data_IF_030535234037
#
_entry.id   IF_030535234037
#
_cell.length_a   1.000
_cell.length_b   1.000
_cell.length_c   1.000
_cell.angle_alpha   90.00
_cell.angle_beta   90.00
_cell.angle_gamma   90.00
#
_symmetry.space_group_name_H-M   'P 1'
#
loop_
_entity.id
_entity.type
_entity.pdbx_description
1 polymer ?
#
# COMPACT_ATOMS: atom_id res chain seq x y z
N UNK A 1 -1.85 5.06 16.33
CA UNK A 1 -1.77 4.86 14.80
C UNK A 1 -0.39 3.32 14.75
N UNK A 2 0.46 3.63 15.27
CA UNK A 2 1.55 2.71 15.69
C UNK A 2 0.79 1.23 15.76
N UNK A 3 0.32 1.33 17.13
CA UNK A 3 -0.25 0.07 17.76
C UNK A 3 -1.22 -0.95 16.67
N UNK A 4 -2.21 0.14 16.48
CA UNK A 4 -3.03 -1.20 15.41
C UNK A 4 -2.45 -2.20 14.29
N UNK A 5 -1.23 -0.95 13.28
CA UNK A 5 -0.35 -2.12 12.70
C UNK A 5 0.04 -3.24 13.61
N UNK A 6 0.77 -3.03 14.94
CA UNK A 6 2.07 -3.92 15.26
C UNK A 6 1.24 -4.97 16.82
N UNK A 7 0.00 -4.55 16.72
CA UNK A 7 -0.86 -5.34 17.36
C UNK A 7 -2.03 -6.17 17.35
N UNK A 8 -2.22 -5.48 15.77
CA UNK A 8 -3.83 -6.28 15.24
C UNK A 8 -2.76 -6.84 14.06
N UNK A 9 -2.97 -6.11 12.84
CA UNK A 9 -2.85 -5.87 11.23
C UNK A 9 -1.32 -7.72 11.33
N UNK A 10 0.14 -6.79 12.27
CA UNK A 10 0.73 -8.40 11.79
C UNK A 10 0.46 -9.60 12.62
N UNK A 11 -0.70 -9.83 13.49
CA UNK A 11 -0.56 -10.78 14.35
C UNK A 11 -1.18 -12.21 12.81
N UNK A 12 -2.04 -11.24 12.18
CA UNK A 12 -2.96 -12.04 11.00
C UNK A 12 -1.94 -12.75 10.08
N UNK A 13 -2.19 -13.83 9.73
CA UNK A 13 -1.68 -14.76 8.98
C UNK A 13 -2.14 -14.09 7.54
N UNK A 14 -2.96 -13.61 7.18
CA UNK A 14 -3.42 -13.54 6.25
C UNK A 14 -4.14 -11.58 6.40
N UNK A 15 -4.06 -10.93 6.28
CA UNK A 15 -4.61 -9.86 6.66
C UNK A 15 -5.65 -9.08 6.00
N UNK A 16 -6.77 -9.36 6.51
CA UNK A 16 -8.55 -8.85 6.01
C UNK A 16 -8.66 -7.61 6.73
N UNK A 17 -8.84 -6.43 6.34
CA UNK A 17 -9.02 -5.41 7.64
C UNK A 17 -9.28 -4.37 7.11
N UNK A 18 -10.15 -3.61 7.49
CA UNK A 18 -10.92 -2.32 6.75
C UNK A 18 -10.36 -0.80 7.73
N UNK A 19 -9.92 -0.10 7.64
CA UNK A 19 -9.35 1.04 8.02
C UNK A 19 -10.27 1.87 7.90
N UNK A 20 -11.21 2.52 7.96
CA UNK A 20 -12.43 3.28 8.49
C UNK A 20 -12.44 4.78 8.99
N UNK A 21 -10.88 5.42 9.74
CA UNK A 21 -10.91 6.35 10.06
C UNK A 21 -11.38 7.52 9.28
N UNK A 22 -11.02 9.42 9.93
CA UNK A 22 -11.67 10.18 9.56
C UNK A 22 -10.39 10.09 8.20
N UNK A 23 -11.08 10.73 7.11
CA UNK A 23 -10.04 11.85 6.30
C UNK A 23 -8.66 12.74 6.88
N UNK A 24 -7.50 11.92 6.77
CA UNK A 24 -5.98 12.43 7.02
C UNK A 24 -5.68 11.51 7.97
N UNK A 25 -6.31 10.73 9.04
CA UNK A 25 -5.81 9.74 9.96
C UNK A 25 -4.93 8.48 9.64
N UNK A 26 -3.92 8.96 8.91
CA UNK A 26 -2.54 8.36 8.35
C UNK A 26 -2.98 6.92 7.38
N UNK A 27 -3.92 6.92 7.16
CA UNK A 27 -4.09 5.13 6.41
C UNK A 27 -2.73 4.82 5.61
N UNK A 28 -2.37 5.62 4.72
CA UNK A 28 -1.40 5.67 3.49
C UNK A 28 -0.32 5.69 4.83
N UNK A 29 0.55 6.02 5.54
CA UNK A 29 1.23 5.32 6.35
C UNK A 29 1.24 4.15 6.91
N UNK A 30 0.10 3.84 7.50
CA UNK A 30 -0.48 2.46 8.03
C UNK A 30 -0.37 1.26 7.16
N UNK A 31 -0.69 1.60 5.72
CA UNK A 31 -0.27 0.75 5.01
C UNK A 31 1.49 0.57 4.21
N UNK A 32 1.95 1.54 4.36
CA UNK A 32 3.14 2.10 4.38
C UNK A 32 4.20 1.07 5.12
N UNK A 33 3.54 1.46 6.46
CA UNK A 33 4.40 1.04 7.56
C UNK A 33 4.27 -1.08 7.54
N UNK A 34 3.20 -1.84 7.30
CA UNK A 34 2.92 -2.62 7.11
C UNK A 34 3.32 -3.32 6.26
N UNK A 35 3.31 -2.73 4.97
CA UNK A 35 3.45 -3.43 3.69
C UNK A 35 5.36 -3.82 4.16
N UNK A 36 5.74 -2.66 4.46
CA UNK A 36 7.21 -2.39 4.51
C UNK A 36 7.76 -3.57 5.33
N UNK A 37 7.14 -3.72 7.00
CA UNK A 37 7.44 -4.62 7.67
C UNK A 37 7.11 -6.10 6.85
N UNK A 38 6.11 -6.23 6.61
CA UNK A 38 5.49 -8.00 5.55
C UNK A 38 6.94 -8.24 4.47
N UNK A 39 7.74 -7.11 3.76
CA UNK A 39 8.80 -7.23 3.20
C UNK A 39 9.73 -7.42 4.06
N UNK A 40 10.34 -7.25 4.87
CA UNK A 40 11.42 -7.24 5.38
C UNK A 40 10.89 -8.71 5.73
N UNK A 41 9.80 -9.64 6.13
CA UNK A 41 9.68 -10.74 6.33
C UNK A 41 9.64 -11.79 5.26
N UNK A 42 9.71 -11.42 4.15
CA UNK A 42 9.48 -11.86 3.04
C UNK A 42 7.99 -12.59 2.87
N UNK A 43 7.40 -11.79 3.59
CA UNK A 43 5.33 -12.29 3.42
C UNK A 43 5.01 -12.21 2.19
N UNK A 44 5.30 -10.84 1.70
CA UNK A 44 5.03 -10.60 0.42
C UNK A 44 5.86 -10.36 -0.23
N UNK A 45 5.26 -10.38 -1.47
CA UNK A 45 6.14 -10.72 -3.41
C UNK A 45 5.59 -9.87 -3.98
N UNK A 46 4.17 -9.26 -4.29
CA UNK A 46 3.85 -8.58 -5.40
C UNK A 46 2.17 -7.95 -4.69
N UNK A 47 2.30 -6.90 -4.59
CA UNK A 47 1.24 -5.97 -4.17
C UNK A 47 0.79 -4.45 -4.94
N UNK A 48 -0.31 -4.90 -5.00
CA UNK A 48 -1.35 -4.03 -5.54
C UNK A 48 -2.07 -2.62 -4.81
N UNK A 49 -2.36 -1.12 -4.83
CA UNK A 49 -2.61 -0.79 -4.61
C UNK A 49 -3.63 0.31 -5.33
N UNK A 50 -4.93 0.45 -4.61
CA UNK A 50 -6.25 0.79 -5.97
C UNK A 50 -6.47 1.96 -5.00
N UNK A 51 -6.46 3.33 -5.44
CA UNK A 51 -6.67 4.48 -5.17
C UNK A 51 -7.74 5.01 -6.20
N UNK A 52 -8.59 6.46 -5.74
CA UNK A 52 -9.15 7.07 -6.11
C UNK A 52 -7.88 8.37 -7.13
N UNK A 53 -8.16 8.12 -8.50
CA UNK A 53 -6.98 8.95 -9.13
C UNK A 53 -6.34 10.33 -8.63
N UNK A 54 -7.39 11.09 -8.30
CA UNK A 54 -6.67 12.06 -7.70
C UNK A 54 -5.48 12.06 -6.35
N UNK A 55 -5.94 10.96 -5.66
CA UNK A 55 -5.27 10.85 -4.42
C UNK A 55 -3.78 9.69 -4.85
N UNK A 56 -3.52 8.83 -6.67
CA UNK A 56 -2.56 8.30 -6.69
C UNK A 56 -0.87 8.99 -6.42
N UNK A 57 -0.84 10.09 -6.74
CA UNK A 57 0.35 10.96 -6.57
C UNK A 57 0.80 11.11 -4.99
N UNK A 58 -0.58 11.41 -3.61
CA UNK A 58 -0.19 11.53 -3.08
C UNK A 58 0.27 10.19 -1.97
N UNK A 59 -0.47 9.42 -2.46
CA UNK A 59 -0.10 7.44 -2.18
C UNK A 59 1.70 7.54 -2.66
N UNK A 60 2.00 7.87 -3.66
CA UNK A 60 2.80 7.59 -4.44
C UNK A 60 4.27 8.13 -4.04
N UNK A 61 4.11 9.61 -3.71
CA UNK A 61 5.16 10.32 -2.84
C UNK A 61 5.18 9.76 -1.34
N UNK A 62 4.52 9.51 -0.67
CA UNK A 62 4.46 9.34 1.00
C UNK A 62 5.20 8.16 0.76
N UNK A 63 4.72 6.58 0.15
CA UNK A 63 5.33 5.87 0.23
C UNK A 63 6.63 5.74 -0.46
N UNK A 64 6.85 6.23 -1.29
CA UNK A 64 8.68 6.41 -1.64
C UNK A 64 9.08 7.28 -0.77
N UNK A 65 8.88 8.83 -0.43
CA UNK A 65 9.51 9.47 0.51
C UNK A 65 9.50 8.80 2.26
N UNK A 66 8.39 8.11 2.88
CA UNK A 66 8.78 7.73 3.98
C UNK A 66 9.22 6.22 4.26
N UNK A 67 8.47 5.23 3.21
CA UNK A 67 9.08 3.96 3.01
C UNK A 67 9.89 3.46 2.28
N UNK A 68 10.46 3.98 1.45
CA UNK A 68 11.40 3.83 0.06
C UNK A 68 10.98 2.77 -0.60
N UNK A 69 9.57 2.80 -0.49
CA UNK A 69 8.64 1.93 -1.45
C UNK A 69 8.62 2.26 -2.73
N UNK A 70 9.38 1.73 -3.85
CA UNK A 70 9.47 2.40 -5.10
C UNK A 70 7.85 1.76 -5.94
N UNK A 71 6.52 2.05 -6.54
CA UNK A 71 5.55 1.59 -6.90
C UNK A 71 5.67 2.10 -8.51
N UNK A 72 5.25 1.49 -9.40
CA UNK A 72 4.96 1.32 -11.03
C UNK A 72 3.85 2.19 -10.33
N UNK A 73 3.17 3.43 -11.23
CA UNK A 73 2.20 3.79 -11.25
C UNK A 73 1.57 3.13 -12.78
N UNK A 74 -0.08 2.77 -12.43
CA UNK A 74 -0.44 2.38 -13.98
C UNK A 74 -1.60 3.26 -13.99
N UNK A 75 -2.02 3.57 -15.04
CA UNK A 75 -3.11 3.79 -15.52
C UNK A 75 -4.35 3.29 -16.49
N UNK A 76 -5.56 3.38 -16.96
CA UNK A 76 -6.23 3.02 -17.85
C UNK A 76 -5.59 2.63 -18.93
N UNK A 77 -4.83 3.15 -20.03
CA UNK A 77 -4.75 3.59 -20.88
C UNK A 77 -3.37 2.31 -21.32
N UNK A 78 -2.45 2.01 -20.04
CA UNK A 78 -1.61 1.02 -20.08
C UNK A 78 -2.02 -0.43 -20.15
N UNK A 79 -2.78 -0.02 -19.61
CA UNK A 79 -4.37 -1.67 -19.05
C UNK A 79 -4.94 -2.20 -21.00
N UNK A 80 -5.05 -1.25 -21.52
CA UNK A 80 -5.68 -1.38 -23.00
C UNK A 80 -4.54 -1.97 -24.39
N UNK A 81 -3.30 -2.01 -24.05
CA UNK A 81 -2.64 -2.20 -25.29
C UNK A 81 -1.75 -3.89 -24.59
N UNK A 82 -1.72 -3.72 -23.01
CA UNK A 82 -0.98 -5.04 -22.57
C UNK A 82 -1.58 -5.49 -21.14
N UNK A 83 -1.20 -6.04 -20.48
CA UNK A 83 -1.39 -6.29 -19.20
C UNK A 83 -0.36 -5.87 -18.55
N UNK A 84 -0.20 -4.14 -17.79
CA UNK A 84 0.69 -3.64 -16.85
C UNK A 84 0.98 -4.35 -15.57
N UNK A 85 -0.09 -5.56 -15.14
CA UNK A 85 0.71 -6.62 -13.97
C UNK A 85 1.69 -7.48 -14.50
N UNK A 86 1.95 -7.75 -15.48
CA UNK A 86 2.79 -8.94 -15.69
C UNK A 86 3.89 -8.20 -15.51
N UNK A 87 5.55 -9.23 -15.23
CA UNK A 87 6.66 -9.13 -14.34
C UNK A 87 6.25 -9.88 -13.28
#
# INVERSE_FOLDING_TARGET
>A
QRIAVYDYMLKQHRLLFLLADDAGAGKTIMSGLYIREMLSRRLLRRILIVTPAGLVGNWHRELLMLFNLPFRMVNGNDARHENPFVG
#
